data_IF_258023280268
#
_entry.id   IF_258023280268
#
_cell.length_a   1.000
_cell.length_b   1.000
_cell.length_c   1.000
_cell.angle_alpha   90.00
_cell.angle_beta   90.00
_cell.angle_gamma   90.00
#
_symmetry.space_group_name_H-M   'P 1'
#
loop_
_entity.id
_entity.type
_entity.pdbx_description
1 polymer ?
#
# COMPACT_ATOMS: atom_id res chain seq x y z
N UNK A 1 8.55 -10.18 -4.14
CA UNK A 1 8.60 -10.29 -5.09
C UNK A 1 8.43 -9.19 -5.89
N UNK A 2 8.81 -9.41 -7.14
CA UNK A 2 9.11 -7.81 -7.53
C UNK A 2 7.98 -7.17 -8.81
N UNK A 3 6.48 -7.54 -8.40
CA UNK A 3 5.93 -7.06 -9.29
C UNK A 3 5.07 -7.57 -10.82
N UNK A 4 6.17 -8.59 -10.83
CA UNK A 4 6.25 -9.09 -12.52
C UNK A 4 4.79 -10.41 -12.39
N UNK A 5 4.23 -10.46 -13.49
CA UNK A 5 3.41 -11.70 -13.46
C UNK A 5 2.92 -12.07 -15.02
N UNK A 6 3.36 -13.41 -14.72
CA UNK A 6 2.39 -13.71 -16.39
C UNK A 6 1.24 -13.86 -16.10
N UNK A 7 1.06 -12.90 -17.61
CA UNK A 7 -0.71 -13.30 -18.10
C UNK A 7 -0.66 -13.87 -19.24
N UNK A 8 -1.50 -14.22 -19.95
CA UNK A 8 -2.10 -15.14 -20.84
C UNK A 8 -0.98 -15.06 -22.06
N UNK A 9 -1.11 -13.68 -22.24
CA UNK A 9 -0.72 -13.05 -23.78
C UNK A 9 0.79 -12.35 -23.42
N UNK A 10 1.13 -11.62 -22.13
CA UNK A 10 2.08 -10.87 -22.17
C UNK A 10 2.65 -11.02 -20.44
N UNK A 11 3.56 -10.19 -20.25
CA UNK A 11 3.38 -9.92 -18.55
C UNK A 11 3.15 -8.70 -18.15
N UNK A 12 2.87 -8.57 -16.81
CA UNK A 12 2.32 -7.22 -16.14
C UNK A 12 2.59 -6.90 -14.99
N UNK A 13 3.70 -5.59 -14.79
CA UNK A 13 4.58 -5.18 -13.93
C UNK A 13 3.50 -3.92 -13.34
N UNK A 14 4.01 -3.99 -12.27
CA UNK A 14 2.97 -3.42 -11.06
C UNK A 14 4.16 -2.86 -10.52
N UNK A 15 4.03 -1.64 -10.59
CA UNK A 15 5.06 -0.53 -10.01
C UNK A 15 4.26 0.27 -8.55
N UNK A 16 5.15 -0.14 -7.73
CA UNK A 16 4.82 0.46 -6.43
C UNK A 16 4.99 2.49 -6.17
N UNK A 17 3.82 2.68 -5.84
CA UNK A 17 3.46 4.08 -5.56
C UNK A 17 2.81 4.36 -4.03
N UNK A 18 4.28 4.51 -3.30
CA UNK A 18 3.92 4.61 -2.15
C UNK A 18 2.90 5.87 -1.24
N UNK A 19 2.03 5.44 -0.79
CA UNK A 19 0.63 6.08 -0.66
C UNK A 19 -0.07 7.46 -1.58
N UNK A 20 0.09 6.95 -2.85
CA UNK A 20 -0.07 7.24 -3.65
C UNK A 20 0.03 9.22 -4.14
N UNK A 21 1.53 9.19 -3.61
CA UNK A 21 2.30 9.98 -4.03
C UNK A 21 3.09 10.07 -5.08
N UNK A 22 3.50 11.06 -6.38
CA UNK A 22 4.50 11.20 -7.18
C UNK A 22 5.04 12.16 -7.46
N UNK A 23 6.19 11.98 -8.24
CA UNK A 23 6.74 13.82 -8.21
C UNK A 23 7.05 14.40 -9.76
N UNK A 24 6.92 15.26 -10.24
CA UNK A 24 6.90 15.31 -12.20
C UNK A 24 8.08 14.50 -12.76
N UNK A 25 9.20 14.17 -12.22
CA UNK A 25 10.53 13.21 -12.54
C UNK A 25 9.92 11.44 -12.78
N UNK A 26 9.35 11.22 -11.99
CA UNK A 26 8.64 9.79 -11.86
C UNK A 26 7.10 9.44 -12.50
N UNK A 27 6.32 10.36 -12.52
CA UNK A 27 5.25 10.59 -13.33
C UNK A 27 5.91 10.58 -15.33
N UNK A 28 6.96 11.73 -15.45
CA UNK A 28 7.46 11.40 -16.61
C UNK A 28 8.24 10.55 -16.81
N UNK A 29 8.91 9.44 -16.62
CA UNK A 29 9.69 8.31 -16.59
C UNK A 29 8.40 7.10 -16.64
N UNK A 30 7.46 7.02 -15.83
CA UNK A 30 6.08 6.46 -16.31
C UNK A 30 5.62 6.34 -17.33
N UNK A 31 5.30 7.55 -18.13
CA UNK A 31 5.19 7.93 -19.02
C UNK A 31 6.15 7.36 -20.18
N UNK A 32 7.75 7.28 -20.25
CA UNK A 32 8.21 6.65 -20.94
C UNK A 32 7.99 5.02 -20.89
N UNK A 33 8.04 4.58 -19.77
CA UNK A 33 7.45 3.57 -19.67
C UNK A 33 6.66 3.20 -20.95
N UNK A 34 5.92 3.64 -20.35
CA UNK A 34 4.62 3.38 -21.44
C UNK A 34 4.64 3.02 -22.66
N UNK A 35 5.12 4.00 -23.50
CA UNK A 35 5.61 4.29 -24.73
C UNK A 35 6.86 3.48 -24.72
N UNK A 36 7.77 3.26 -24.27
CA UNK A 36 9.12 2.19 -24.92
C UNK A 36 8.62 0.68 -24.83
N UNK A 37 7.80 0.39 -23.49
CA UNK A 37 7.65 -0.75 -23.05
C UNK A 37 6.31 -1.97 -23.03
N UNK A 38 5.41 -0.58 -23.22
CA UNK A 38 3.88 -0.47 -23.49
C UNK A 38 3.14 -0.42 -24.66
N UNK A 39 1.85 0.10 -24.73
CA UNK A 39 1.68 0.26 -25.91
C UNK A 39 1.04 1.60 -25.60
N UNK A 40 1.76 2.79 -24.88
CA UNK A 40 1.75 3.84 -24.64
C UNK A 40 0.48 4.82 -24.00
N UNK A 41 0.30 3.26 -22.50
CA UNK A 41 -0.52 3.79 -21.56
C UNK A 41 -0.09 3.08 -20.61
N UNK A 42 -1.14 3.49 -19.34
CA UNK A 42 -1.05 2.12 -18.10
C UNK A 42 -1.72 2.30 -17.07
N UNK A 43 -1.99 1.85 -15.97
CA UNK A 43 -3.69 2.25 -15.59
C UNK A 43 -3.23 1.88 -14.11
N UNK A 44 -3.95 2.75 -13.47
CA UNK A 44 -3.84 2.86 -12.20
C UNK A 44 -4.86 2.32 -11.25
N UNK A 45 -4.31 1.82 -10.29
CA UNK A 45 -5.12 0.81 -8.98
C UNK A 45 -5.96 1.41 -8.25
N UNK A 46 -6.71 0.90 -7.96
CA UNK A 46 -7.74 1.44 -6.80
C UNK A 46 -6.74 1.19 -5.47
N UNK A 47 -5.29 0.87 -5.39
CA UNK A 47 -4.42 1.18 -4.28
C UNK A 47 -3.76 2.35 -4.84
N UNK A 48 -3.81 2.90 -5.78
CA UNK A 48 -2.72 3.94 -5.87
C UNK A 48 -1.49 3.73 -6.39
N UNK A 49 -1.23 2.12 -6.96
CA UNK A 49 -0.19 2.12 -7.71
C UNK A 49 -0.25 2.03 -9.02
N UNK A 50 0.38 1.80 -9.96
CA UNK A 50 0.20 1.86 -11.89
C UNK A 50 0.56 0.50 -12.22
N UNK A 51 -0.06 -0.31 -13.03
CA UNK A 51 0.24 -1.07 -13.85
C UNK A 51 0.27 -1.11 -15.48
N UNK A 52 1.56 -1.82 -16.04
CA UNK A 52 1.52 -2.06 -17.28
C UNK A 52 1.42 -3.22 -17.81
N UNK A 53 0.83 -3.63 -18.97
CA UNK A 53 0.26 -5.26 -18.96
C UNK A 53 1.01 -5.78 -20.36
N UNK A 54 2.24 -5.32 -20.93
CA UNK A 54 2.15 -5.51 -22.61
C UNK A 54 3.88 -5.85 -22.35
N UNK A 55 4.44 -5.77 -21.34
CA UNK A 55 6.09 -5.82 -21.11
C UNK A 55 6.31 -7.30 -21.77
N UNK A 56 7.60 -7.50 -22.19
CA UNK A 56 8.57 -8.38 -23.01
C UNK A 56 9.10 -8.81 -21.63
N UNK A 57 9.38 -10.03 -21.32
CA UNK A 57 10.03 -10.47 -20.27
C UNK A 57 11.28 -10.04 -20.05
N UNK A 58 11.99 -10.41 -21.61
CA UNK A 58 13.68 -9.87 -21.77
C UNK A 58 13.65 -8.68 -21.36
N UNK A 59 13.11 -7.54 -21.99
CA UNK A 59 13.24 -6.23 -21.19
C UNK A 59 13.00 -5.90 -19.70
N UNK A 60 12.95 -6.73 -18.85
CA UNK A 60 12.41 -6.65 -17.50
C UNK A 60 13.59 -6.16 -17.03
N UNK A 61 14.92 -6.71 -17.09
CA UNK A 61 15.97 -5.92 -16.69
C UNK A 61 16.08 -4.62 -17.14
N UNK A 62 15.96 -4.17 -18.06
CA UNK A 62 16.48 -2.66 -18.35
C UNK A 62 15.36 -1.98 -18.07
N UNK A 63 14.18 -2.06 -18.18
CA UNK A 63 12.65 -1.88 -17.50
C UNK A 63 13.03 -1.22 -15.70
N UNK A 64 13.49 -2.38 -15.33
CA UNK A 64 13.57 -2.17 -13.83
C UNK A 64 14.57 -1.22 -12.95
N UNK A 65 15.91 -1.77 -13.63
CA UNK A 65 16.97 -0.47 -13.96
C UNK A 65 16.33 0.93 -14.21
N UNK A 66 15.72 1.20 -15.31
CA UNK A 66 15.08 2.54 -15.44
C UNK A 66 14.81 2.79 -14.39
N UNK A 67 13.63 2.22 -13.75
CA UNK A 67 12.65 3.11 -12.68
C UNK A 67 13.61 3.30 -11.08
N UNK A 68 14.81 2.06 -11.22
CA UNK A 68 15.55 2.63 -9.86
C UNK A 68 16.73 3.77 -10.13
N UNK A 69 16.35 4.62 -11.09
CA UNK A 69 17.03 6.17 -11.44
C UNK A 69 16.34 7.01 -10.95
N UNK A 70 14.80 6.81 -10.73
CA UNK A 70 13.89 7.53 -10.53
C UNK A 70 13.28 7.05 -8.97
N UNK A 71 13.75 6.23 -7.94
CA UNK A 71 13.95 5.74 -7.18
C UNK A 71 12.23 4.90 -7.08
N UNK A 72 12.11 4.32 -8.32
CA UNK A 72 10.79 3.45 -8.40
C UNK A 72 11.10 1.97 -8.35
N UNK A 73 10.22 1.22 -7.80
CA UNK A 73 10.57 -0.32 -7.80
C UNK A 73 8.63 -0.94 -7.89
N UNK A 74 8.81 -2.83 -8.07
CA UNK A 74 8.23 -3.68 -7.78
C UNK A 74 7.95 -4.15 -7.12
N UNK A 75 8.48 -3.81 -6.10
CA UNK A 75 8.30 -4.52 -4.91
C UNK A 75 7.17 -4.90 -4.02
N UNK A 76 7.30 -5.80 -3.64
CA UNK A 76 6.11 -6.14 -2.88
C UNK A 76 4.44 -5.68 -3.32
N UNK A 77 4.55 -5.49 -4.69
CA UNK A 77 3.44 -5.17 -4.94
C UNK A 77 2.83 -6.53 -6.11
N UNK A 78 2.87 -7.72 -5.66
CA UNK A 78 2.69 -9.24 -5.87
C UNK A 78 2.76 -10.11 -4.74
N UNK A 79 1.95 -11.17 -5.45
CA UNK A 79 1.73 -12.23 -4.33
C UNK A 79 1.04 -12.21 -3.00
N UNK A 80 1.72 -12.87 -1.76
CA UNK A 80 1.46 -13.39 -0.83
C UNK A 80 2.12 -12.29 0.78
N UNK A 81 2.53 -11.06 0.30
CA UNK A 81 3.08 -10.00 1.10
C UNK A 81 2.39 -9.12 1.45
N UNK A 82 2.72 -8.13 2.06
CA UNK A 82 2.28 -6.74 2.57
C UNK A 82 1.79 -5.84 1.04
N UNK A 83 0.70 -5.55 1.23
CA UNK A 83 0.72 -4.57 -0.37
C UNK A 83 0.83 -3.00 -0.31
N UNK A 84 1.04 -2.15 -0.96
CA UNK A 84 1.38 -0.94 -0.94
C UNK A 84 0.04 -0.26 0.35
N UNK A 85 0.79 0.84 1.12
CA UNK A 85 -0.32 1.12 2.31
C UNK A 85 -0.94 2.45 1.28
N UNK A 86 -2.71 2.02 0.88
CA UNK A 86 -3.44 3.48 0.95
C UNK A 86 -2.78 4.64 1.59
N UNK A 87 -3.14 5.96 1.32
CA UNK A 87 -3.55 7.07 1.74
C UNK A 87 -4.34 8.22 1.61
N UNK A 88 -4.90 8.67 2.25
CA UNK A 88 -5.90 10.07 1.46
C UNK A 88 -5.60 10.53 0.66
N UNK A 89 -6.09 11.08 -0.82
CA UNK A 89 -5.18 11.53 -1.90
C UNK A 89 -5.03 12.75 -1.66
N UNK A 90 -5.63 13.98 -0.63
CA UNK A 90 -6.03 15.05 -0.17
C UNK A 90 -5.26 15.24 0.90
N UNK A 91 -3.91 13.86 1.80
CA UNK A 91 -3.17 13.98 2.70
C UNK A 91 -2.15 15.80 2.64
N UNK A 92 -2.18 15.98 3.38
CA UNK A 92 -1.04 17.27 3.92
C UNK A 92 -2.00 18.69 3.59
N UNK A 93 -2.72 18.85 2.81
CA UNK A 93 -4.03 19.50 2.09
C UNK A 93 -5.61 19.58 2.72
N UNK A 94 -5.71 18.73 3.21
CA UNK A 94 -7.33 18.24 3.47
C UNK A 94 -7.74 19.37 4.89
N UNK A 95 -8.59 20.22 5.08
CA UNK A 95 -9.44 21.08 5.98
C UNK A 95 -9.60 20.47 7.41
N UNK A 96 -9.87 19.32 7.10
CA UNK A 96 -10.33 18.08 7.80
C UNK A 96 -9.38 17.00 8.75
N UNK A 97 -7.96 17.42 8.28
CA UNK A 97 -6.84 16.45 8.61
C UNK A 97 -6.60 16.39 9.80
N UNK A 98 -6.09 15.88 10.51
CA UNK A 98 -5.81 16.09 12.41
C UNK A 98 -4.35 16.61 11.87
N UNK A 99 -3.37 15.28 11.48
CA UNK A 99 -1.92 15.28 10.58
C UNK A 99 -2.14 14.80 9.31
N UNK A 100 -1.30 14.60 8.51
CA UNK A 100 -0.51 14.42 7.37
C UNK A 100 -0.31 12.55 7.48
N UNK A 101 -1.25 11.78 6.92
CA UNK A 101 -1.31 10.37 7.26
C UNK A 101 -0.25 10.10 6.15
N UNK A 102 0.47 10.82 5.43
CA UNK A 102 2.21 10.06 4.49
C UNK A 102 3.04 9.55 5.84
N UNK A 103 3.11 10.46 6.77
CA UNK A 103 4.08 10.25 7.96
C UNK A 103 4.13 8.82 8.16
N UNK A 104 2.66 8.78 8.49
CA UNK A 104 2.68 6.85 8.95
C UNK A 104 2.55 6.10 8.10
N UNK A 105 2.31 6.26 6.75
CA UNK A 105 2.23 5.50 5.68
C UNK A 105 3.76 4.65 5.58
N UNK A 106 4.85 5.99 5.10
CA UNK A 106 6.00 5.69 5.20
C UNK A 106 6.88 5.00 6.35
N UNK A 107 6.56 5.51 7.76
CA UNK A 107 6.92 4.02 8.60
C UNK A 107 6.53 3.04 8.26
N UNK A 108 4.93 2.34 8.07
CA UNK A 108 4.84 1.24 7.99
C UNK A 108 5.49 0.06 6.43
N UNK A 109 5.53 1.54 5.24
CA UNK A 109 6.34 0.62 4.16
C UNK A 109 7.73 1.08 4.97
N UNK A 110 8.67 1.80 5.54
CA UNK A 110 9.68 1.17 5.75
C UNK A 110 9.71 -0.20 6.53
N UNK A 111 8.68 0.35 7.40
CA UNK A 111 8.76 -1.35 8.80
C UNK A 111 8.37 -2.74 8.21
N UNK A 112 7.91 -2.64 7.23
CA UNK A 112 6.98 -3.80 6.30
C UNK A 112 8.49 -4.63 5.24
N UNK A 113 9.06 -3.20 4.32
CA UNK A 113 9.77 -3.97 3.23
C UNK A 113 10.67 -4.33 3.54
N UNK A 114 10.38 -5.60 2.81
CA UNK A 114 11.76 -7.23 2.84
C UNK A 114 11.62 -7.25 4.51
N UNK A 115 10.94 -7.01 5.21
CA UNK A 115 10.87 -7.48 6.37
C UNK A 115 10.31 -9.59 6.37
N UNK A 116 11.34 -10.04 7.30
CA UNK A 116 11.30 -11.70 6.66
C UNK A 116 10.21 -12.10 6.83
N UNK A 117 10.02 -11.97 7.96
CA UNK A 117 8.23 -12.00 8.09
C UNK A 117 6.93 -11.92 7.18
N UNK A 118 7.36 -11.30 6.90
CA UNK A 118 6.24 -10.81 6.26
C UNK A 118 6.13 -10.75 4.61
N UNK A 119 6.77 -11.39 4.11
CA UNK A 119 7.97 -12.20 2.90
C UNK A 119 6.49 -12.99 2.21
N UNK A 120 6.04 -13.84 2.88
CA UNK A 120 5.61 -15.10 2.86
C UNK A 120 4.11 -15.24 3.80
N UNK A 121 3.28 -14.34 3.88
CA UNK A 121 2.10 -14.57 3.87
C UNK A 121 1.05 -15.20 3.87
N UNK A 122 -0.15 -15.89 4.43
CA UNK A 122 -0.91 -16.39 4.22
C UNK A 122 -1.59 -16.36 2.95
N UNK A 123 -1.86 -15.01 2.92
CA UNK A 123 -2.30 -14.35 1.38
C UNK A 123 -1.93 -13.10 1.71
N UNK A 124 -2.59 -11.79 0.22
CA UNK A 124 -2.32 -10.44 0.29
C UNK A 124 -2.61 -9.99 1.49
N UNK A 125 -2.25 -8.81 2.28
CA UNK A 125 -1.82 -8.16 2.78
C UNK A 125 -1.83 -6.53 3.05
N UNK A 126 -3.10 -5.93 3.20
CA UNK A 126 -3.40 -4.31 2.98
C UNK A 126 -3.42 -3.38 3.73
N UNK A 127 -2.97 -2.75 3.48
CA UNK A 127 -2.82 -1.20 5.20
C UNK A 127 -3.76 -0.02 4.34
N UNK A 128 -4.18 0.59 4.92
CA UNK A 128 -4.95 2.14 4.74
C UNK A 128 -4.34 3.09 5.60
N UNK A 129 -4.75 4.03 5.56
CA UNK A 129 -4.18 5.56 6.57
C UNK A 129 -4.97 6.56 6.20
N UNK A 130 -5.43 6.74 6.84
CA UNK A 130 -6.32 8.38 6.89
C UNK A 130 -6.21 9.31 8.30
N UNK A 131 -5.94 10.42 7.99
CA UNK A 131 -5.71 11.85 9.11
C UNK A 131 -6.89 12.45 8.90
N UNK A 132 -8.10 12.35 8.27
CA UNK A 132 -9.45 12.68 8.51
C UNK A 132 -10.42 12.64 8.85
N UNK A 133 -11.59 12.95 9.15
CA UNK A 133 -11.97 12.73 9.97
C UNK A 133 -13.45 11.97 9.10
N UNK A 134 -13.61 12.21 7.77
CA UNK A 134 -14.23 11.45 6.35
C UNK A 134 -13.22 9.95 5.88
N UNK A 135 -13.71 9.01 5.64
CA UNK A 135 -12.44 8.22 5.15
C UNK A 135 -12.76 7.86 3.83
N UNK A 136 -11.96 9.14 3.10
CA UNK A 136 -11.43 9.31 1.91
C UNK A 136 -10.42 7.88 1.59
N UNK A 137 -9.66 6.96 2.42
CA UNK A 137 -8.75 6.32 2.05
C UNK A 137 -9.30 4.71 1.91
N UNK A 138 -10.73 4.54 2.23
CA UNK A 138 -11.47 3.84 2.79
C UNK A 138 -10.76 2.66 3.77
N UNK A 139 -9.98 3.30 4.90
CA UNK A 139 -9.45 2.55 5.86
C UNK A 139 -10.50 0.94 5.83
N UNK A 140 -11.83 1.49 6.44
CA UNK A 140 -12.43 -0.26 6.76
C UNK A 140 -12.65 -1.10 5.82
N UNK A 141 -12.06 -1.03 4.63
CA UNK A 141 -11.79 -2.19 3.45
C UNK A 141 -10.75 -3.08 3.17
N UNK A 142 -9.75 -2.04 4.06
CA UNK A 142 -8.31 -2.57 4.02
C UNK A 142 -8.53 -3.62 5.39
N UNK A 143 -7.20 -4.85 4.81
CA UNK A 143 -7.37 -5.59 5.91
C UNK A 143 -6.50 -5.12 7.27
N UNK A 144 -5.64 -4.02 7.61
CA UNK A 144 -6.01 -2.91 8.59
C UNK A 144 -6.32 -1.64 7.99
N UNK A 145 -7.00 -1.20 8.17
CA UNK A 145 -7.25 0.21 8.63
C UNK A 145 -6.82 1.59 10.02
N UNK A 146 -6.43 2.43 9.93
CA UNK A 146 -5.79 3.23 10.41
C UNK A 146 -6.16 4.55 10.30
N UNK A 147 -6.72 5.20 11.36
CA UNK A 147 -7.21 6.65 11.34
C UNK A 147 -6.90 7.20 12.17
N UNK A 148 -5.94 8.43 12.09
CA UNK A 148 -5.68 9.10 13.27
C UNK A 148 -6.97 9.83 14.38
N UNK A 149 -6.92 10.08 15.24
CA UNK A 149 -7.63 10.22 16.57
C UNK A 149 -7.35 11.14 17.68
N UNK A 150 -7.85 11.78 18.29
CA UNK A 150 -7.50 12.64 19.50
C UNK A 150 -8.54 12.04 20.41
N UNK A 151 -7.88 11.89 21.69
CA UNK A 151 -8.12 11.12 23.01
C UNK A 151 -8.95 12.36 23.90
N UNK A 152 -9.85 12.03 24.60
CA UNK A 152 -10.13 13.54 25.59
C UNK A 152 -9.46 14.37 26.15
N UNK A 153 -8.06 13.93 26.16
CA UNK A 153 -7.52 14.99 26.74
C UNK A 153 -6.22 15.47 25.47
N UNK A 154 -6.72 15.17 24.27
CA UNK A 154 -5.81 16.15 23.41
C UNK A 154 -4.93 15.86 23.18
N UNK A 155 -4.65 14.24 23.01
CA UNK A 155 -3.26 13.24 22.32
C UNK A 155 -3.74 12.91 21.47
N UNK A 156 -2.73 12.75 20.27
CA UNK A 156 -3.11 11.86 19.54
C UNK A 156 -2.59 10.77 19.35
N UNK A 157 -3.25 9.88 18.49
CA UNK A 157 -3.30 8.22 18.36
C UNK A 157 -3.79 8.01 17.44
N UNK A 158 -4.35 6.42 17.36
CA UNK A 158 -4.96 5.93 16.27
C UNK A 158 -6.04 4.86 16.75
N UNK A 159 -6.96 5.09 16.10
CA UNK A 159 -8.03 3.80 15.79
C UNK A 159 -7.90 2.94 15.09
N UNK A 160 -8.17 1.42 14.99
CA UNK A 160 -7.57 0.62 14.03
C UNK A 160 -8.42 -0.83 14.01
N UNK A 161 -8.64 -0.90 12.70
CA UNK A 161 -9.62 -1.27 12.02
C UNK A 161 -8.69 -2.81 11.42
N UNK A 162 -9.64 -3.84 11.41
CA UNK A 162 -9.18 -4.97 11.31
C UNK A 162 -10.04 -6.16 10.34
N UNK A 163 -9.32 -6.85 9.40
CA UNK A 163 -10.17 -8.01 8.84
C UNK A 163 -10.99 -7.23 7.66
N UNK A 164 -11.11 -6.33 7.06
CA UNK A 164 -11.62 -5.46 5.76
C UNK A 164 -11.20 -6.06 4.66
N UNK A 165 -12.15 -6.36 3.67
CA UNK A 165 -11.61 -6.56 2.34
C UNK A 165 -12.85 -7.40 1.54
N UNK A 166 -12.69 -6.44 -0.13
CA UNK A 166 -13.69 -6.76 -0.99
C UNK A 166 -13.24 -7.72 -1.77
N UNK A 167 -13.19 -9.24 -1.12
CA UNK A 167 -13.09 -10.43 -1.64
C UNK A 167 -14.43 -11.05 -2.43
N UNK A 168 -14.40 -12.23 -3.12
CA UNK A 168 -15.41 -12.53 -3.64
C UNK A 168 -16.61 -12.59 -2.14
N UNK A 169 -16.26 -12.48 -1.27
CA UNK A 169 -17.34 -12.10 0.17
C UNK A 169 -16.89 -10.83 0.74
N UNK A 170 -17.41 -9.90 0.33
CA UNK A 170 -17.03 -8.46 1.41
C UNK A 170 -17.17 -8.77 2.42
N UNK A 171 -15.95 -8.05 3.33
CA UNK A 171 -16.13 -7.83 4.76
C UNK A 171 -16.03 -6.29 5.16
N UNK A 172 -16.66 -5.62 6.19
CA UNK A 172 -16.34 -4.64 6.90
C UNK A 172 -15.21 -4.50 7.80
N UNK A 173 -14.02 -3.99 7.57
CA UNK A 173 -13.09 -4.10 9.26
C UNK A 173 -13.98 -3.89 10.14
N UNK A 174 -13.23 -4.60 11.58
CA UNK A 174 -13.95 -4.35 12.58
C UNK A 174 -13.58 -3.88 13.41
N UNK A 175 -13.77 -2.82 13.92
CA UNK A 175 -12.69 -1.73 15.25
C UNK A 175 -12.34 -2.50 16.52
N UNK A 176 -10.69 -2.79 16.38
CA UNK A 176 -10.46 -3.45 17.77
C UNK A 176 -9.90 -2.91 18.34
N UNK A 177 -9.52 -1.36 18.29
CA UNK A 177 -9.04 -0.69 19.08
C UNK A 177 -9.52 1.34 19.10
N UNK A 178 -10.33 1.61 19.90
CA UNK A 178 -10.87 2.66 19.86
C UNK A 178 -9.81 4.25 20.50
N UNK A 179 -8.24 3.81 20.44
CA UNK A 179 -7.74 4.76 20.78
C UNK A 179 -5.89 3.66 21.25
N UNK A 180 -4.97 4.34 20.11
CA UNK A 180 -3.83 3.42 20.67
C UNK A 180 -2.83 4.20 20.11
N UNK A 181 -2.12 4.66 21.47
CA UNK A 181 -0.83 5.43 21.41
C UNK A 181 0.21 5.77 20.17
N UNK A 182 0.55 6.73 19.95
CA UNK A 182 1.46 6.81 18.59
C UNK A 182 2.65 5.60 18.61
N UNK A 183 3.57 5.91 19.73
CA UNK A 183 4.65 5.06 19.89
C UNK A 183 4.58 3.44 20.32
N UNK A 184 3.17 3.08 20.40
CA UNK A 184 2.77 1.51 20.50
C UNK A 184 2.58 1.18 18.87
N UNK A 185 2.31 2.02 17.79
CA UNK A 185 1.80 1.59 16.62
C UNK A 185 2.73 0.38 15.73
N UNK A 186 4.09 -0.13 15.52
CA UNK A 186 4.87 -0.41 15.08
C UNK A 186 4.34 -2.24 15.89
N UNK A 187 4.26 -1.92 17.05
CA UNK A 187 4.52 -3.02 17.76
C UNK A 187 2.94 -3.76 17.94
N UNK A 188 1.85 -2.90 17.92
CA UNK A 188 0.55 -3.64 17.33
C UNK A 188 0.68 -3.71 16.34
N UNK A 189 1.12 -3.22 15.48
CA UNK A 189 1.01 -3.91 13.81
C UNK A 189 1.29 -5.30 13.87
N UNK A 190 2.66 -5.18 14.53
CA UNK A 190 3.68 -6.33 14.55
C UNK A 190 2.57 -7.64 15.24
N UNK A 191 1.94 -7.36 16.29
CA UNK A 191 0.99 -8.36 17.11
C UNK A 191 -0.15 -9.02 16.26
N UNK A 192 -0.84 -8.05 15.17
CA UNK A 192 -1.69 -8.31 14.35
C UNK A 192 -1.22 -9.50 13.02
N UNK A 193 -0.03 -8.91 12.51
CA UNK A 193 0.36 -9.56 11.32
C UNK A 193 0.99 -11.08 12.29
N UNK A 194 1.49 -11.06 13.40
CA UNK A 194 2.12 -12.32 13.33
C UNK A 194 0.96 -13.31 13.67
N UNK A 195 -0.04 -12.44 14.68
CA UNK A 195 -1.49 -14.26 15.11
C UNK A 195 -1.86 -14.13 13.42
N UNK A 196 -2.22 -13.42 12.53
CA UNK A 196 -2.15 -13.34 11.23
C UNK A 196 -1.12 -14.42 10.26
N UNK A 197 0.13 -14.27 10.05
CA UNK A 197 1.02 -15.46 9.73
C UNK A 197 1.25 -16.68 10.31
N UNK A 198 0.80 -16.93 11.95
CA UNK A 198 0.38 -18.18 12.55
C UNK A 198 -0.64 -18.79 11.86
N UNK A 199 -2.25 -18.34 11.78
CA UNK A 199 -3.37 -18.94 12.11
C UNK A 199 -4.23 -18.98 10.69
N UNK A 200 -3.76 -18.08 9.96
CA UNK A 200 -4.31 -17.77 8.55
C UNK A 200 -4.26 -18.86 7.75
N UNK A 201 -5.48 -19.16 7.27
CA UNK A 201 -5.30 -20.52 5.98
C UNK A 201 -4.22 -20.12 5.01
N UNK A 202 -3.87 -21.16 4.57
CA UNK A 202 -2.82 -21.15 3.78
C UNK A 202 -3.13 -22.09 2.47
#
# INVERSE_FOLDING_TARGET
MNGLYLQLHAYMLRIAIPYGTLSVRQLRKLADVARKYDRGYGHFTTRQNIQFNWIKLEQMPDLLSELAEVEMHGIQTSGNCIRNVTADHFAGVAPDELEDPRVVSEIIRQWSTFHPEFSFLPRKFKFAVTGSENDRAATQWHDIGIQLVKNNNNELGYRIYVGGGMGRTPVIASLIRTFLPKDQLLSYLEAIMRIYNRYGRR
#
